data_IF_657196252289
#
_entry.id   IF_657196252289
#
_cell.length_a   1.000
_cell.length_b   1.000
_cell.length_c   1.000
_cell.angle_alpha   90.00
_cell.angle_beta   90.00
_cell.angle_gamma   90.00
#
_symmetry.space_group_name_H-M   'P 1'
#
loop_
_entity.id
_entity.type
_entity.pdbx_description
1 polymer ?
#
# COMPACT_ATOMS: atom_id res chain seq x y z
N UNK A 1 -4.64 -15.99 -9.37
CA UNK A 1 -3.09 -15.00 -10.39
C UNK A 1 -3.34 -13.26 -9.87
N UNK A 2 -2.32 -12.87 -9.36
CA UNK A 2 -2.99 -11.54 -8.96
C UNK A 2 -2.54 -10.71 -10.06
N UNK A 3 -1.56 -10.93 -10.64
CA UNK A 3 -1.02 -10.51 -12.03
C UNK A 3 -1.44 -11.35 -13.20
N UNK A 4 -3.06 -10.37 -13.71
CA UNK A 4 -3.31 -10.94 -14.76
C UNK A 4 -2.77 -11.50 -16.11
N UNK A 5 -2.06 -9.84 -16.57
CA UNK A 5 -1.23 -10.32 -17.83
C UNK A 5 -0.04 -9.02 -17.43
N UNK A 6 1.00 -9.68 -17.95
CA UNK A 6 2.34 -9.42 -18.12
C UNK A 6 3.03 -8.84 -19.67
N UNK A 7 3.15 -7.80 -19.54
CA UNK A 7 4.12 -7.14 -21.47
C UNK A 7 5.08 -6.43 -21.36
N UNK A 8 5.19 -6.23 -22.30
CA UNK A 8 6.92 -5.52 -22.08
C UNK A 8 6.10 -3.88 -21.30
N UNK A 9 5.11 -3.28 -21.48
CA UNK A 9 5.04 -2.16 -21.70
C UNK A 9 4.85 -2.42 -19.44
N UNK A 10 4.66 -3.36 -18.83
CA UNK A 10 4.27 -3.41 -17.29
C UNK A 10 3.06 -4.30 -17.68
N UNK A 11 2.18 -4.56 -16.37
CA UNK A 11 1.45 -5.54 -15.34
C UNK A 11 0.29 -4.92 -15.67
N UNK A 12 -0.67 -5.88 -15.73
CA UNK A 12 -2.50 -5.75 -15.82
C UNK A 12 -2.44 -6.24 -14.10
N UNK A 13 -3.10 -6.12 -13.21
CA UNK A 13 -3.26 -6.32 -11.45
C UNK A 13 -4.60 -6.34 -11.15
N UNK A 14 -5.04 -7.88 -10.94
CA UNK A 14 -6.00 -8.02 -10.40
C UNK A 14 -6.05 -7.73 -8.74
N UNK A 15 -6.42 -6.34 -8.14
CA UNK A 15 -6.07 -5.59 -7.09
C UNK A 15 -6.57 -6.34 -5.82
N UNK A 16 -8.18 -6.91 -6.32
CA UNK A 16 -8.83 -7.42 -4.99
C UNK A 16 -8.24 -8.79 -5.04
N UNK A 17 -7.66 -9.72 -5.56
CA UNK A 17 -7.31 -10.77 -6.17
C UNK A 17 -6.25 -10.81 -5.24
N UNK A 18 -5.26 -9.72 -5.14
CA UNK A 18 -4.06 -9.81 -4.25
C UNK A 18 -4.50 -9.93 -3.38
N UNK A 19 -5.21 -8.90 -2.64
CA UNK A 19 -5.58 -8.67 -0.98
C UNK A 19 -6.24 -9.95 -0.63
N UNK A 20 -6.82 -10.82 -1.31
CA UNK A 20 -7.80 -11.66 -0.90
C UNK A 20 -6.85 -13.19 -1.15
N UNK A 21 -5.78 -13.00 -1.85
CA UNK A 21 -4.14 -14.34 -1.93
C UNK A 21 -4.13 -14.02 -0.66
N UNK A 22 -4.09 -13.07 0.52
CA UNK A 22 -3.18 -12.64 1.64
C UNK A 22 -3.30 -13.71 2.71
N UNK A 23 -4.10 -15.50 2.55
CA UNK A 23 -4.37 -16.00 3.88
C UNK A 23 -5.16 -15.85 4.40
N UNK A 24 -6.16 -15.17 4.93
CA UNK A 24 -6.88 -14.51 5.33
C UNK A 24 -7.79 -15.91 6.45
N UNK A 25 -7.09 -16.52 6.72
CA UNK A 25 -7.59 -18.13 7.08
C UNK A 25 -7.24 -18.38 8.84
N UNK A 26 -8.45 -18.15 9.51
CA UNK A 26 -8.24 -17.89 11.20
C UNK A 26 -8.60 -19.63 11.35
N UNK A 27 -7.87 -20.00 12.07
CA UNK A 27 -7.97 -21.73 12.23
C UNK A 27 -8.41 -21.63 14.20
N UNK A 28 -9.62 -22.34 14.20
CA UNK A 28 -10.33 -22.78 15.34
C UNK A 28 -9.84 -23.62 15.83
N UNK A 29 -9.06 -23.33 16.99
CA UNK A 29 -8.13 -24.13 17.83
C UNK A 29 -8.90 -25.24 18.41
N UNK A 30 -10.17 -24.79 18.53
CA UNK A 30 -11.75 -25.48 19.49
C UNK A 30 -12.54 -25.94 18.87
N UNK A 31 -12.28 -27.12 17.73
CA UNK A 31 -13.04 -28.42 17.64
C UNK A 31 -12.65 -29.42 18.54
N UNK A 32 -13.10 -29.29 19.49
CA UNK A 32 -13.13 -30.69 20.35
C UNK A 32 -14.18 -31.59 20.21
N UNK A 33 -14.50 -32.32 19.40
CA UNK A 33 -15.03 -33.38 19.23
C UNK A 33 -15.65 -34.17 20.56
N UNK A 34 -17.06 -33.99 21.07
CA UNK A 34 -17.70 -35.08 22.12
C UNK A 34 -17.03 -35.20 23.78
N UNK A 35 -17.80 -34.62 24.85
CA UNK A 35 -17.79 -34.48 26.02
C UNK A 35 -18.30 -36.26 26.31
N UNK A 36 -17.15 -36.93 26.80
CA UNK A 36 -17.28 -38.18 27.52
C UNK A 36 -18.24 -37.52 28.47
N UNK A 37 -19.10 -37.85 29.19
CA UNK A 37 -20.05 -37.65 30.31
C UNK A 37 -19.29 -39.44 31.22
N UNK A 38 -17.88 -38.62 31.94
CA UNK A 38 -18.15 -39.40 33.02
C UNK A 38 -19.20 -39.60 34.26
N UNK A 39 -19.72 -40.41 33.88
CA UNK A 39 -20.46 -40.85 35.74
C UNK A 39 -19.75 -41.51 36.38
N UNK A 40 -19.71 -40.68 37.73
CA UNK A 40 -18.95 -41.12 38.64
C UNK A 40 -19.76 -42.65 39.57
N UNK A 41 -18.72 -43.42 39.68
CA UNK A 41 -18.67 -44.84 40.46
C UNK A 41 -17.74 -44.52 41.65
N UNK A 42 -17.78 -44.49 42.64
CA UNK A 42 -17.11 -45.09 44.08
C UNK A 42 -16.85 -46.83 43.96
N UNK A 43 -15.77 -46.84 44.30
CA UNK A 43 -15.45 -47.97 45.09
C UNK A 43 -14.01 -47.81 45.52
N UNK A 44 -13.41 -47.54 46.58
CA UNK A 44 -12.12 -48.09 47.34
C UNK A 44 -11.00 -48.81 47.19
N UNK A 45 -10.08 -48.41 47.47
CA UNK A 45 -8.98 -48.82 48.84
C UNK A 45 -8.24 -49.99 48.33
N UNK A 46 -6.96 -49.62 48.53
CA UNK A 46 -6.01 -50.37 49.54
C UNK A 46 -4.56 -50.08 48.81
N UNK A 47 -3.59 -50.40 50.05
CA UNK A 47 -2.37 -49.91 49.88
C UNK A 47 -1.18 -50.68 49.61
N UNK A 48 -0.19 -49.70 49.46
CA UNK A 48 1.54 -50.56 50.14
C UNK A 48 2.62 -50.54 48.38
N UNK A 49 3.45 -49.69 48.32
CA UNK A 49 4.75 -49.96 48.59
C UNK A 49 5.85 -51.18 47.42
N UNK A 50 7.05 -50.30 47.48
CA UNK A 50 8.11 -51.33 47.02
C UNK A 50 8.99 -51.96 46.16
N UNK A 51 9.62 -51.09 45.48
CA UNK A 51 11.39 -51.26 45.18
C UNK A 51 11.70 -52.26 44.56
N UNK A 52 12.74 -51.96 43.47
CA UNK A 52 13.81 -52.63 42.78
C UNK A 52 13.99 -53.13 41.35
N UNK A 53 15.37 -52.35 40.79
CA UNK A 53 15.89 -52.91 39.74
C UNK A 53 16.37 -54.58 39.82
N UNK A 54 16.83 -55.32 38.92
CA UNK A 54 18.24 -55.13 38.32
C UNK A 54 17.95 -55.64 36.55
N UNK A 55 18.94 -54.82 35.67
CA UNK A 55 19.13 -54.80 34.50
C UNK A 55 19.33 -56.54 34.11
N UNK A 56 19.74 -56.92 33.09
CA UNK A 56 20.54 -57.57 32.25
C UNK A 56 19.55 -57.96 30.98
N UNK A 57 20.36 -57.83 29.11
CA UNK A 57 20.47 -58.50 28.13
C UNK A 57 19.48 -58.73 27.09
N UNK A 58 20.23 -58.60 25.97
CA UNK A 58 19.71 -58.35 24.70
C UNK A 58 19.03 -59.61 23.95
N UNK A 59 18.25 -59.42 22.65
CA UNK A 59 18.39 -59.89 21.26
C UNK A 59 16.80 -59.51 20.52
N UNK A 60 17.45 -59.05 19.58
CA UNK A 60 16.63 -59.17 18.43
C UNK A 60 14.85 -59.87 17.88
N UNK A 61 14.44 -58.68 16.71
CA UNK A 61 13.09 -58.63 16.65
C UNK A 61 12.29 -59.48 15.83
N UNK A 62 11.45 -58.87 14.57
CA UNK A 62 11.07 -57.52 13.92
C UNK A 62 9.45 -57.90 14.83
N UNK A 63 9.03 -56.74 15.39
CA UNK A 63 7.58 -56.32 15.32
C UNK A 63 6.80 -55.92 14.46
N UNK A 64 5.12 -56.60 14.11
CA UNK A 64 4.26 -55.72 13.23
C UNK A 64 4.10 -54.89 13.42
N UNK A 65 4.40 -54.04 12.16
CA UNK A 65 3.72 -53.05 12.12
C UNK A 65 2.21 -52.85 11.54
N UNK A 66 1.64 -51.80 12.77
CA UNK A 66 0.47 -51.46 12.69
C UNK A 66 0.47 -49.93 11.88
N UNK A 67 -0.30 -49.86 10.77
CA UNK A 67 -0.08 -48.67 10.35
C UNK A 67 -1.15 -47.70 11.14
N UNK A 68 -0.81 -46.88 11.70
CA UNK A 68 -1.47 -45.59 12.34
C UNK A 68 -1.64 -44.82 11.19
N UNK A 69 -3.09 -44.68 10.55
CA UNK A 69 -3.93 -43.67 9.71
C UNK A 69 -3.79 -42.82 10.64
N UNK A 70 -2.89 -41.11 10.54
CA UNK A 70 -3.58 -40.37 10.84
C UNK A 70 -4.70 -39.55 10.47
N UNK A 71 -5.51 -39.78 10.97
CA UNK A 71 -6.51 -39.05 10.66
C UNK A 71 -6.04 -37.49 10.93
N UNK A 72 -5.73 -36.88 10.12
CA UNK A 72 -5.85 -35.20 10.18
C UNK A 72 -6.94 -34.96 10.51
N UNK A 73 -7.36 -34.57 11.73
CA UNK A 73 -8.55 -33.83 12.15
C UNK A 73 -8.59 -32.44 11.65
N UNK A 74 -9.49 -32.58 10.71
CA UNK A 74 -9.91 -31.58 9.83
C UNK A 74 -10.03 -29.73 10.66
N UNK A 75 -9.00 -29.10 11.14
CA UNK A 75 -9.49 -28.44 11.68
C UNK A 75 -10.62 -27.10 11.26
N UNK A 76 -11.81 -26.72 11.57
CA UNK A 76 -12.60 -25.61 11.46
C UNK A 76 -11.49 -24.43 10.69
N UNK A 77 -11.57 -23.79 9.52
CA UNK A 77 -10.90 -22.51 9.50
C UNK A 77 -12.07 -22.01 8.76
N UNK A 78 -12.13 -20.46 9.27
CA UNK A 78 -12.61 -19.38 9.21
C UNK A 78 -12.11 -18.38 7.95
N UNK A 79 -12.43 -18.39 6.51
CA UNK A 79 -11.72 -17.96 5.85
C UNK A 79 -12.66 -16.58 5.81
N UNK A 80 -11.70 -14.90 5.43
CA UNK A 80 -11.95 -13.86 5.36
C UNK A 80 -11.91 -13.01 3.84
N UNK A 81 -12.77 -12.47 3.18
CA UNK A 81 -12.62 -11.83 1.94
C UNK A 81 -12.56 -10.29 1.45
N UNK A 82 -12.06 -10.05 1.23
CA UNK A 82 -12.15 -8.46 1.20
C UNK A 82 -13.20 -8.08 0.41
N UNK A 83 -13.85 -7.24 0.52
CA UNK A 83 -15.43 -7.11 -0.01
C UNK A 83 -15.32 -6.46 -1.24
N UNK A 84 -16.25 -6.91 -2.39
CA UNK A 84 -15.40 -6.71 -3.76
C UNK A 84 -16.06 -5.70 -4.16
N UNK A 85 -17.23 -5.32 -3.67
CA UNK A 85 -17.87 -3.71 -4.24
C UNK A 85 -16.82 -2.43 -3.68
N UNK A 86 -16.21 -2.75 -3.14
CA UNK A 86 -14.88 -1.33 -2.97
C UNK A 86 -14.16 -1.54 -4.56
N UNK A 87 -14.01 -2.22 -5.00
CA UNK A 87 -13.26 -3.16 -6.54
C UNK A 87 -14.46 -2.38 -8.02
N UNK A 88 -15.61 -2.09 -7.58
CA UNK A 88 -16.54 -2.63 -8.83
C UNK A 88 -16.52 -0.61 -9.00
N UNK A 89 -15.91 -0.33 -9.76
CA UNK A 89 -15.80 0.60 -10.86
C UNK A 89 -16.18 0.42 -12.19
N UNK A 90 -17.22 0.86 -12.14
CA UNK A 90 -18.24 0.11 -13.54
C UNK A 90 -18.32 1.47 -14.69
N UNK A 91 -17.96 2.48 -14.14
CA UNK A 91 -18.04 4.30 -14.92
C UNK A 91 -17.03 4.86 -14.45
N UNK A 92 -16.27 6.13 -15.32
CA UNK A 92 -15.44 7.09 -15.31
C UNK A 92 -16.30 7.96 -13.99
N UNK A 93 -15.32 8.47 -13.05
CA UNK A 93 -15.36 9.47 -11.71
C UNK A 93 -16.08 10.75 -12.91
N UNK A 94 -15.72 10.72 -13.99
CA UNK A 94 -15.60 11.96 -14.63
C UNK A 94 -15.81 11.77 -15.97
N UNK A 95 -17.12 11.97 -16.69
CA UNK A 95 -17.14 11.56 -18.32
C UNK A 95 -15.62 12.27 -19.03
N UNK A 96 -15.27 12.15 -20.05
CA UNK A 96 -14.80 12.89 -20.35
C UNK A 96 -15.42 13.88 -21.55
N UNK A 97 -15.25 14.85 -21.43
CA UNK A 97 -15.74 15.97 -22.28
C UNK A 97 -16.61 15.70 -23.80
N UNK A 98 -16.90 15.82 -24.60
CA UNK A 98 -17.61 15.41 -26.18
C UNK A 98 -16.49 15.72 -26.84
N UNK A 99 -15.85 16.82 -26.39
CA UNK A 99 -14.52 17.76 -27.24
C UNK A 99 -13.18 16.53 -27.19
N UNK A 100 -13.07 16.23 -25.85
CA UNK A 100 -12.28 15.07 -25.50
C UNK A 100 -11.94 13.93 -26.38
N UNK A 101 -13.11 13.65 -26.31
CA UNK A 101 -13.78 12.21 -27.37
C UNK A 101 -13.18 12.71 -28.89
N UNK A 102 -13.00 13.49 -29.16
CA UNK A 102 -12.42 14.09 -30.57
C UNK A 102 -10.69 14.07 -30.36
N UNK A 103 -10.06 14.12 -29.19
CA UNK A 103 -8.97 14.58 -29.35
C UNK A 103 -8.16 13.09 -28.55
N UNK A 104 -8.90 12.01 -28.72
CA UNK A 104 -8.35 10.36 -28.59
C UNK A 104 -7.73 9.99 -30.06
N UNK A 105 -7.95 10.84 -30.92
CA UNK A 105 -7.24 10.54 -32.57
C UNK A 105 -6.00 11.84 -32.84
N UNK A 106 -4.54 11.22 -32.89
CA UNK A 106 -3.63 11.60 -33.16
C UNK A 106 -2.84 13.12 -32.66
N UNK A 107 -1.43 12.87 -32.85
CA UNK A 107 -0.41 13.26 -31.77
C UNK A 107 -0.04 14.76 -31.63
N UNK A 108 -0.76 15.37 -32.60
CA UNK A 108 0.20 17.11 -33.50
C UNK A 108 -0.72 18.09 -33.10
N UNK A 109 -1.53 18.60 -32.37
CA UNK A 109 -1.64 20.17 -31.71
C UNK A 109 -2.43 20.20 -30.23
N UNK A 110 -1.73 20.73 -29.61
CA UNK A 110 -2.04 21.52 -28.90
C UNK A 110 -0.72 22.73 -27.94
N UNK A 111 0.05 23.17 -28.70
CA UNK A 111 0.99 23.66 -28.64
C UNK A 111 1.16 25.02 -29.21
N UNK A 112 0.74 25.51 -30.07
CA UNK A 112 0.88 26.16 -31.38
C UNK A 112 -0.32 27.16 -30.76
N UNK A 113 -1.63 26.72 -30.19
CA UNK A 113 -2.60 27.83 -29.99
C UNK A 113 -2.56 28.52 -29.08
N UNK A 114 -1.72 27.91 -27.76
CA UNK A 114 -1.98 28.58 -26.40
C UNK A 114 -0.80 29.69 -27.02
N UNK A 115 0.77 29.47 -27.30
CA UNK A 115 1.39 30.51 -27.50
C UNK A 115 0.86 31.44 -28.67
N UNK A 116 0.66 31.01 -29.44
CA UNK A 116 0.02 32.39 -30.40
C UNK A 116 -0.74 33.59 -30.11
N UNK A 117 -1.60 33.47 -28.96
CA UNK A 117 -2.29 34.06 -28.36
C UNK A 117 -1.87 35.31 -27.18
N UNK A 118 -0.32 34.72 -26.87
CA UNK A 118 0.65 35.81 -26.54
C UNK A 118 1.45 36.75 -27.27
N UNK A 119 1.47 37.00 -28.62
CA UNK A 119 2.04 37.84 -29.31
C UNK A 119 1.02 38.70 -30.27
N UNK A 120 0.23 39.36 -29.95
CA UNK A 120 -0.34 40.62 -30.55
C UNK A 120 0.07 41.72 -30.47
N UNK A 121 0.94 42.98 -31.27
CA UNK A 121 1.72 44.05 -31.30
C UNK A 121 1.16 45.34 -31.28
N UNK A 122 1.71 46.13 -30.15
CA UNK A 122 1.27 47.31 -30.00
C UNK A 122 1.45 48.53 -31.32
N UNK A 123 0.03 48.87 -30.92
CA UNK A 123 -0.16 50.40 -31.51
C UNK A 123 0.26 51.51 -30.98
N UNK A 124 1.52 52.21 -31.54
CA UNK A 124 2.27 53.78 -30.98
C UNK A 124 1.07 55.13 -31.42
N UNK A 125 1.54 55.71 -29.94
CA UNK A 125 1.16 57.17 -30.30
C UNK A 125 -0.23 57.95 -29.84
N UNK A 126 0.00 59.41 -28.93
CA UNK A 126 -0.97 60.03 -28.80
C UNK A 126 -0.83 60.92 -27.32
N UNK A 127 -0.43 61.99 -27.14
CA UNK A 127 -0.22 63.02 -26.40
C UNK A 127 -1.20 64.25 -25.51
N UNK A 128 -0.95 64.84 -24.35
CA UNK A 128 -1.06 65.65 -23.76
C UNK A 128 -2.51 64.80 -22.84
N UNK A 129 -2.72 66.11 -22.22
CA UNK A 129 -2.02 67.13 -20.68
C UNK A 129 -3.46 66.78 -19.64
N UNK A 130 -2.77 67.53 -18.68
CA UNK A 130 -3.39 68.41 -17.48
C UNK A 130 -4.36 68.07 -16.45
N UNK A 131 -4.38 67.89 -15.31
CA UNK A 131 -6.06 67.87 -14.28
C UNK A 131 -5.59 67.51 -13.35
N UNK A 132 -5.27 68.23 -11.97
CA UNK A 132 -5.53 67.27 -10.43
C UNK A 132 -6.80 66.87 -10.02
N UNK A 133 -6.83 65.65 -9.78
CA UNK A 133 -7.81 65.76 -7.89
C UNK A 133 -8.26 64.25 -7.95
N UNK A 134 -7.88 64.15 -6.73
CA UNK A 134 -8.20 62.98 -5.38
C UNK A 134 -9.14 61.84 -5.19
N UNK A 135 -9.07 60.56 -6.00
CA UNK A 135 -10.42 59.71 -4.92
C UNK A 135 -9.51 58.34 -5.03
N UNK A 136 -10.14 57.98 -3.95
CA UNK A 136 -9.87 56.33 -3.05
C UNK A 136 -9.76 55.33 -4.30
N UNK A 137 -8.89 54.73 -4.69
CA UNK A 137 -7.94 53.47 -5.27
C UNK A 137 -8.89 52.41 -4.43
N UNK A 138 -9.18 51.34 -4.82
CA UNK A 138 -9.91 50.34 -4.85
C UNK A 138 -8.61 49.53 -4.80
N UNK A 139 -8.44 48.51 -4.11
CA UNK A 139 -7.12 47.69 -4.23
C UNK A 139 -7.68 46.32 -5.84
N UNK A 140 -7.73 46.78 -7.17
CA UNK A 140 -7.97 46.26 -8.20
C UNK A 140 -7.05 44.72 -8.28
N UNK A 141 -7.91 43.88 -7.54
CA UNK A 141 -6.87 42.33 -7.49
C UNK A 141 -6.27 42.39 -8.69
N UNK A 142 -5.01 42.45 -9.25
CA UNK A 142 -4.67 42.32 -10.44
C UNK A 142 -5.27 40.72 -11.11
N UNK A 143 -6.03 40.35 -12.67
CA UNK A 143 -6.04 39.54 -12.86
C UNK A 143 -5.14 38.51 -13.33
N UNK A 144 -4.56 37.66 -13.09
CA UNK A 144 -3.55 37.26 -13.83
C UNK A 144 -3.17 37.26 -15.08
N UNK A 145 -2.02 37.49 -15.53
CA UNK A 145 -1.81 37.52 -16.98
C UNK A 145 -1.91 35.79 -17.25
N UNK A 146 -1.78 35.30 -16.75
CA UNK A 146 -1.53 33.42 -17.29
C UNK A 146 -2.73 32.50 -15.85
N UNK A 147 -3.05 31.40 -17.07
CA UNK A 147 -4.37 31.00 -16.87
C UNK A 147 -3.91 30.11 -15.86
N UNK A 148 -2.48 29.71 -15.89
CA UNK A 148 -1.89 28.60 -15.15
C UNK A 148 -0.58 29.03 -13.91
N UNK A 149 -0.44 28.42 -13.18
CA UNK A 149 0.83 29.02 -12.45
C UNK A 149 1.98 27.96 -12.89
N UNK A 150 2.83 28.36 -12.26
CA UNK A 150 4.39 27.41 -12.98
C UNK A 150 4.01 26.39 -12.46
N UNK A 151 3.85 25.17 -11.33
CA UNK A 151 3.76 24.16 -10.86
C UNK A 151 2.65 23.38 -11.93
N UNK A 152 1.53 24.09 -12.43
CA UNK A 152 1.11 23.11 -13.31
C UNK A 152 1.22 23.36 -14.56
N UNK A 153 1.77 24.34 -15.32
CA UNK A 153 2.95 24.33 -16.52
C UNK A 153 4.12 22.71 -16.20
N UNK A 154 4.53 23.28 -15.20
CA UNK A 154 5.60 21.85 -15.11
C UNK A 154 4.74 20.41 -15.13
N UNK A 155 3.76 20.21 -14.40
CA UNK A 155 2.78 19.46 -14.56
C UNK A 155 2.46 18.86 -15.95
N UNK A 156 2.37 19.89 -16.68
CA UNK A 156 1.91 19.68 -18.22
C UNK A 156 2.93 19.37 -18.87
N UNK A 157 3.76 19.14 -18.75
CA UNK A 157 5.35 19.56 -19.42
C UNK A 157 5.40 17.86 -19.59
N UNK A 158 5.25 17.49 -18.09
CA UNK A 158 5.86 16.37 -17.53
C UNK A 158 4.76 15.15 -18.15
N UNK A 159 3.25 15.54 -18.25
CA UNK A 159 2.51 15.04 -18.57
C UNK A 159 2.78 14.62 -20.12
N UNK A 160 2.48 15.61 -20.89
CA UNK A 160 3.22 15.64 -21.80
C UNK A 160 4.41 14.49 -22.65
N UNK A 161 5.16 14.58 -21.25
CA UNK A 161 6.05 13.58 -21.54
C UNK A 161 6.25 11.70 -21.80
N UNK A 162 4.83 11.60 -20.90
CA UNK A 162 5.00 10.16 -20.54
C UNK A 162 3.19 9.68 -20.95
N UNK A 163 2.74 10.93 -21.56
CA UNK A 163 0.82 10.50 -22.20
C UNK A 163 0.99 9.38 -23.22
N UNK A 164 1.96 9.59 -23.90
CA UNK A 164 2.54 8.46 -25.18
C UNK A 164 2.38 7.13 -24.32
N UNK A 165 3.11 6.91 -23.73
CA UNK A 165 3.49 5.70 -22.82
C UNK A 165 2.47 5.34 -21.92
N UNK A 166 1.42 5.95 -21.31
CA UNK A 166 0.68 5.97 -20.41
C UNK A 166 -0.53 5.13 -21.32
N UNK A 167 -0.88 5.89 -22.69
CA UNK A 167 -2.19 5.48 -23.46
C UNK A 167 -1.65 4.47 -24.21
N UNK A 168 -0.62 4.24 -24.78
CA UNK A 168 -0.28 2.68 -25.71
C UNK A 168 -0.12 1.68 -24.63
N UNK A 169 0.65 1.99 -23.65
CA UNK A 169 0.75 0.49 -23.08
C UNK A 169 -0.54 0.01 -22.06
N UNK A 170 -1.16 1.09 -21.75
CA UNK A 170 -2.63 0.97 -21.16
C UNK A 170 -3.31 0.09 -21.82
N UNK A 171 -3.60 0.63 -23.13
CA UNK A 171 -4.22 0.14 -24.49
C UNK A 171 -3.86 -1.56 -24.49
N UNK A 172 -2.69 -1.36 -24.15
CA UNK A 172 -2.30 -3.15 -24.69
C UNK A 172 -2.75 -4.16 -23.84
N UNK A 173 -2.19 -3.71 -21.95
CA UNK A 173 -3.02 -4.29 -21.19
C UNK A 173 -4.51 -4.44 -21.36
N UNK A 174 -5.16 -3.38 -21.54
CA UNK A 174 -6.71 -3.46 -21.70
C UNK A 174 -7.04 -4.54 -22.32
N UNK A 175 -6.46 -4.73 -23.90
CA UNK A 175 -7.38 -5.35 -25.00
C UNK A 175 -6.72 -7.22 -24.58
N UNK A 176 -5.62 -7.39 -23.96
CA UNK A 176 -5.30 -8.63 -23.10
C UNK A 176 -6.38 -8.81 -21.85
N UNK A 177 -6.45 -7.94 -21.50
CA UNK A 177 -7.76 -8.16 -19.90
C UNK A 177 -8.83 -7.99 -20.68
N UNK A 178 -9.36 -7.82 -21.82
CA UNK A 178 -10.77 -8.46 -22.14
C UNK A 178 -10.60 -9.56 -23.02
N UNK A 179 -9.65 -9.83 -23.74
CA UNK A 179 -9.42 -11.24 -24.22
C UNK A 179 -9.03 -12.61 -23.49
N UNK A 180 -8.55 -11.73 -21.88
CA UNK A 180 -8.74 -12.73 -21.03
C UNK A 180 -10.60 -13.19 -20.13
N UNK A 181 -11.19 -12.30 -20.47
CA UNK A 181 -12.34 -12.10 -19.92
C UNK A 181 -12.52 -11.79 -18.51
N UNK A 182 -10.97 -11.14 -18.31
CA UNK A 182 -10.70 -9.63 -16.54
C UNK A 182 -11.63 -8.97 -16.74
N UNK A 183 -11.51 -7.76 -17.90
CA UNK A 183 -11.99 -6.79 -18.08
C UNK A 183 -13.23 -7.39 -19.33
N UNK A 184 -14.14 -6.41 -19.16
CA UNK A 184 -16.02 -6.61 -19.66
C UNK A 184 -16.13 -5.26 -20.67
N UNK A 185 -16.31 -5.52 -21.68
CA UNK A 185 -17.16 -4.40 -22.64
C UNK A 185 -18.31 -4.24 -22.00
N UNK A 186 -18.04 -2.67 -22.22
CA UNK A 186 -19.45 -1.93 -21.69
C UNK A 186 -20.83 -2.02 -22.18
N UNK A 187 -21.42 -3.16 -21.45
CA UNK A 187 -22.55 -3.66 -22.10
C UNK A 187 -23.52 -2.73 -21.27
N UNK A 188 -24.40 -2.22 -22.13
CA UNK A 188 -25.67 -1.33 -22.53
C UNK A 188 -26.76 -1.42 -21.14
N UNK A 189 -26.91 -2.69 -20.42
CA UNK A 189 -27.55 -2.75 -19.02
C UNK A 189 -26.46 -3.87 -18.15
N UNK A 190 -25.45 -3.02 -17.33
CA UNK A 190 -25.44 -3.57 -16.07
C UNK A 190 -26.42 -2.80 -15.12
N UNK A 191 -27.70 -3.12 -14.35
CA UNK A 191 -28.09 -2.43 -13.47
C UNK A 191 -27.73 -2.18 -12.48
N UNK A 192 -27.68 -0.81 -12.50
CA UNK A 192 -26.85 0.23 -11.50
C UNK A 192 -27.40 -0.36 -10.00
N UNK A 193 -26.44 -1.60 -9.69
CA UNK A 193 -26.99 -1.60 -7.72
C UNK A 193 -26.36 -0.34 -7.09
N UNK A 194 -27.85 0.19 -6.05
CA UNK A 194 -27.65 1.42 -5.80
C UNK A 194 -26.62 1.45 -4.24
N UNK A 195 -25.36 1.44 -4.46
CA UNK A 195 -24.39 1.05 -3.92
C UNK A 195 -23.56 2.44 -3.32
N UNK A 196 -24.77 2.52 -2.10
CA UNK A 196 -23.95 3.72 -0.83
C UNK A 196 -23.50 2.91 -0.39
N UNK A 197 -22.17 2.90 -0.47
CA UNK A 197 -20.74 2.22 0.84
C UNK A 197 -21.01 3.65 1.24
N UNK A 198 -20.88 2.89 2.74
CA UNK A 198 -20.66 3.49 3.87
C UNK A 198 -19.23 3.78 4.04
N UNK A 199 -18.65 4.50 3.06
CA UNK A 199 -17.31 3.94 2.79
C UNK A 199 -16.47 4.91 3.90
N UNK A 200 -16.16 4.54 4.83
CA UNK A 200 -15.29 5.70 5.88
C UNK A 200 -16.05 4.78 7.52
N UNK A 201 -14.77 3.99 7.61
CA UNK A 201 -14.95 2.93 8.94
C UNK A 201 -13.84 4.58 10.14
N UNK A 202 -14.28 5.44 10.67
CA UNK A 202 -13.62 5.94 11.50
C UNK A 202 -12.94 4.66 12.99
N UNK A 203 -11.60 4.69 12.47
CA UNK A 203 -11.33 3.42 13.08
C UNK A 203 -9.93 4.08 14.15
N UNK A 204 -10.15 5.83 14.84
CA UNK A 204 -9.50 6.27 15.62
C UNK A 204 -8.01 6.14 15.89
N UNK A 205 -7.60 5.20 14.92
CA UNK A 205 -6.04 4.82 15.12
C UNK A 205 -4.83 6.26 15.41
N UNK A 206 -4.66 7.08 14.11
CA UNK A 206 -4.11 8.17 14.76
C UNK A 206 -4.46 8.91 15.53
N UNK A 207 -5.28 9.14 15.96
CA UNK A 207 -5.77 9.65 17.12
C UNK A 207 -4.77 8.79 18.59
N UNK A 208 -5.14 7.83 18.40
CA UNK A 208 -4.76 6.85 19.64
C UNK A 208 -2.95 6.87 19.58
N UNK A 209 -2.51 7.03 18.27
CA UNK A 209 -1.21 7.51 18.04
C UNK A 209 -0.51 8.77 18.11
N UNK A 210 -1.86 9.67 18.24
CA UNK A 210 -1.28 11.17 19.12
C UNK A 210 -1.26 11.19 20.41
N UNK A 211 -2.61 10.69 20.51
CA UNK A 211 -2.51 10.42 22.32
C UNK A 211 -1.15 9.86 22.85
N UNK A 212 -0.94 8.63 22.36
CA UNK A 212 0.08 8.32 22.59
C UNK A 212 1.77 9.12 22.91
N UNK A 213 1.38 9.88 21.87
CA UNK A 213 2.85 10.62 21.83
C UNK A 213 3.20 11.55 23.95
N UNK A 214 1.92 11.71 24.42
CA UNK A 214 2.20 11.97 25.62
C UNK A 214 2.42 11.27 26.67
N UNK A 215 2.44 10.00 26.41
CA UNK A 215 3.30 8.91 27.41
C UNK A 215 4.73 9.16 27.39
N UNK A 216 5.48 8.97 28.87
CA UNK A 216 6.65 9.37 28.99
C UNK A 216 7.35 8.09 27.84
N UNK A 217 8.33 8.35 27.52
CA UNK A 217 9.45 7.07 26.92
C UNK A 217 9.64 6.52 27.85
N UNK A 218 9.27 5.01 27.77
CA UNK A 218 9.42 4.27 28.33
C UNK A 218 11.06 3.60 28.46
N UNK A 219 11.83 3.81 29.49
CA UNK A 219 12.97 2.94 29.73
C UNK A 219 13.27 2.30 29.02
N UNK A 220 14.08 2.28 27.94
CA UNK A 220 14.70 0.78 27.15
C UNK A 220 15.04 -0.28 27.00
N UNK A 221 15.02 -0.33 28.98
CA UNK A 221 15.70 -1.31 29.38
C UNK A 221 14.51 -2.25 29.98
N UNK A 222 13.18 -2.19 29.60
CA UNK A 222 12.34 -3.07 30.58
C UNK A 222 11.21 -3.58 29.48
N UNK A 223 11.35 -3.24 28.44
CA UNK A 223 10.11 -3.80 27.45
C UNK A 223 10.53 -4.81 25.95
N UNK A 224 10.44 -5.77 25.76
CA UNK A 224 10.15 -6.60 24.60
C UNK A 224 10.49 -5.88 23.25
N UNK A 225 11.26 -5.80 22.46
CA UNK A 225 11.26 -5.31 20.98
C UNK A 225 10.03 -5.79 19.85
N UNK A 226 9.64 -6.56 20.45
CA UNK A 226 8.91 -7.64 19.70
C UNK A 226 7.77 -8.20 20.75
N UNK A 227 6.47 -7.98 20.52
CA UNK A 227 5.21 -8.36 21.16
C UNK A 227 4.71 -9.36 19.63
N UNK A 228 4.52 -11.12 19.98
CA UNK A 228 4.25 -12.06 19.07
C UNK A 228 2.84 -12.01 19.34
N UNK A 229 1.97 -12.47 18.30
CA UNK A 229 0.63 -12.61 18.83
C UNK A 229 0.57 -13.64 19.12
N UNK A 230 0.05 -14.30 20.22
CA UNK A 230 -0.55 -15.52 20.84
C UNK A 230 -2.21 -16.30 20.53
N UNK A 231 -2.54 -17.16 20.36
CA UNK A 231 -4.19 -17.66 19.89
C UNK A 231 -4.56 -17.20 20.70
N UNK A 232 -4.61 -16.75 22.43
CA UNK A 232 -5.42 -16.33 23.36
C UNK A 232 -5.83 -14.65 23.33
N UNK A 233 -6.80 -14.35 22.94
CA UNK A 233 -7.13 -13.00 22.27
C UNK A 233 -7.73 -12.02 23.52
N UNK A 234 -6.40 -11.22 24.06
CA UNK A 234 -6.32 -9.90 24.45
C UNK A 234 -5.00 -9.51 24.53
N UNK A 235 -3.91 -8.78 23.67
CA UNK A 235 -3.03 -8.03 23.51
C UNK A 235 -3.24 -6.50 23.99
N UNK A 236 -2.79 -6.22 25.90
CA UNK A 236 -2.75 -4.97 26.10
C UNK A 236 -2.58 -4.27 24.76
N UNK A 237 -3.18 -3.16 24.91
CA UNK A 237 -2.81 -1.96 23.84
C UNK A 237 -1.77 -1.04 23.54
N UNK A 238 -1.27 -1.14 25.07
CA UNK A 238 -0.09 -0.11 24.94
C UNK A 238 0.96 -1.18 24.56
N UNK A 239 0.99 -2.37 24.29
CA UNK A 239 2.03 -3.46 23.89
C UNK A 239 1.75 -3.31 22.47
N UNK A 240 0.85 -2.71 21.90
CA UNK A 240 0.66 -3.26 20.06
C UNK A 240 1.41 -1.18 19.72
N UNK A 241 1.52 -0.56 20.56
CA UNK A 241 2.00 0.94 20.20
C UNK A 241 3.63 0.73 20.44
N UNK A 242 3.99 0.19 21.62
CA UNK A 242 5.43 0.31 22.21
C UNK A 242 6.32 -0.58 21.65
N UNK A 243 5.78 -1.29 20.72
CA UNK A 243 6.93 -2.47 20.45
C UNK A 243 5.80 -2.92 18.58
N UNK A 244 6.88 -3.84 18.00
CA UNK A 244 6.74 -4.21 16.89
C UNK A 244 5.84 -5.31 16.94
N UNK A 245 4.68 -5.74 16.39
CA UNK A 245 3.40 -6.78 16.64
C UNK A 245 4.02 -8.15 15.61
N UNK A 246 4.08 -9.18 16.21
CA UNK A 246 4.08 -9.95 14.82
C UNK A 246 3.10 -11.10 14.87
N UNK A 247 2.49 -11.48 13.70
CA UNK A 247 1.63 -12.75 13.11
C UNK A 247 2.60 -13.33 12.59
N UNK A 248 3.26 -14.48 13.42
CA UNK A 248 4.14 -15.16 12.73
C UNK A 248 4.09 -16.67 12.80
N UNK A 249 2.48 -16.91 12.56
CA UNK A 249 1.70 -17.86 12.37
C UNK A 249 1.31 -18.40 10.79
N UNK A 250 0.83 -19.21 10.43
CA UNK A 250 0.27 -19.37 8.95
C UNK A 250 -0.56 -18.87 8.84
N UNK A 251 -1.56 -19.05 9.82
CA UNK A 251 -3.06 -18.61 9.64
C UNK A 251 -2.96 -16.75 9.92
N UNK A 252 -3.91 -16.33 9.31
CA UNK A 252 -4.60 -14.81 10.10
C UNK A 252 -5.15 -15.20 11.56
N UNK A 253 -4.47 -13.98 12.24
CA UNK A 253 -4.99 -13.85 13.47
C UNK A 253 -5.88 -12.14 13.76
N UNK A 254 -6.90 -12.34 14.74
CA UNK A 254 -7.75 -11.15 15.19
C UNK A 254 -6.94 -10.41 16.31
N UNK A 255 -6.88 -9.21 16.20
CA UNK A 255 -6.64 -8.38 17.20
C UNK A 255 -7.69 -7.27 17.70
N UNK A 256 -7.97 -6.72 19.04
CA UNK A 256 -9.16 -6.19 19.21
C UNK A 256 -7.78 -4.93 20.17
N UNK A 257 -8.41 -4.02 19.31
CA UNK A 257 -7.65 -2.67 19.53
C UNK A 257 -9.26 -1.39 19.65
N UNK A 258 -9.35 -0.66 20.67
CA UNK A 258 -10.17 0.10 20.88
C UNK A 258 -11.56 -0.12 20.82
N UNK A 259 -11.64 -1.86 21.20
CA UNK A 259 -13.15 -2.12 21.03
C UNK A 259 -13.58 -2.59 19.49
N UNK A 260 -12.56 -2.77 18.60
CA UNK A 260 -12.83 -3.15 17.24
C UNK A 260 -11.60 -4.03 16.99
N UNK A 261 -12.62 -5.03 15.75
CA UNK A 261 -11.78 -5.94 14.88
C UNK A 261 -10.86 -5.79 14.16
N UNK A 262 -9.39 -6.18 14.29
CA UNK A 262 -8.26 -6.06 12.95
C UNK A 262 -7.94 -7.28 12.58
N UNK A 263 -8.04 -8.06 11.33
CA UNK A 263 -7.16 -8.69 10.69
C UNK A 263 -6.07 -9.18 10.16
N UNK A 264 -5.10 -9.28 11.05
CA UNK A 264 -3.55 -9.39 10.79
C UNK A 264 -3.60 -10.93 9.79
N UNK A 265 -3.12 -10.23 8.62
CA UNK A 265 -2.43 -11.35 7.94
C UNK A 265 -1.19 -12.25 8.58
N UNK A 266 -1.55 -13.60 7.86
CA UNK A 266 -0.33 -14.23 8.37
C UNK A 266 1.38 -14.01 7.96
N UNK A 267 2.37 -14.20 8.80
CA UNK A 267 3.33 -14.34 9.01
C UNK A 267 3.95 -12.48 8.57
N UNK A 268 3.13 -11.53 9.06
CA UNK A 268 3.44 -10.04 8.91
C UNK A 268 3.38 -9.61 10.44
N UNK A 269 4.04 -8.36 10.15
CA UNK A 269 4.69 -7.22 11.39
C UNK A 269 4.06 -6.64 11.08
N UNK A 270 3.89 -5.71 12.05
CA UNK A 270 3.50 -4.27 12.23
C UNK A 270 3.71 -3.52 13.42
N UNK A 271 4.17 -2.10 13.56
CA UNK A 271 3.98 -0.87 14.32
C UNK A 271 2.95 0.30 14.19
N UNK A 272 1.81 0.18 15.05
CA UNK A 272 1.17 1.57 15.26
C UNK A 272 1.94 2.56 15.87
N UNK A 273 2.47 3.29 15.21
CA UNK A 273 3.02 4.79 15.70
C UNK A 273 3.05 5.86 14.84
N UNK A 274 3.39 6.80 15.19
CA UNK A 274 3.32 8.05 15.12
C UNK A 274 4.91 8.18 14.38
N UNK A 275 5.28 9.19 13.50
CA UNK A 275 6.82 9.41 13.28
C UNK A 275 7.50 10.22 14.21
N UNK A 276 6.97 10.18 15.04
CA UNK A 276 7.98 10.86 16.22
C UNK A 276 8.15 9.74 17.27
N UNK A 277 7.55 8.62 16.96
CA UNK A 277 7.67 7.19 17.82
C UNK A 277 8.32 6.25 16.91
N UNK A 278 9.22 6.36 16.42
CA UNK A 278 9.72 5.26 15.09
C UNK A 278 10.97 4.69 15.73
N UNK A 279 11.36 4.71 17.28
CA UNK A 279 12.43 3.84 18.02
C UNK A 279 11.90 2.63 17.81
N UNK A 280 11.14 2.21 18.73
CA UNK A 280 10.69 0.60 18.38
C UNK A 280 10.97 -0.08 17.00
N UNK A 281 10.58 0.13 15.81
CA UNK A 281 11.12 -0.36 14.77
C UNK A 281 12.60 -0.20 14.35
N UNK A 282 13.19 0.46 14.82
CA UNK A 282 14.81 0.70 15.04
C UNK A 282 14.63 -0.46 15.88
N UNK A 283 14.53 -0.33 16.77
CA UNK A 283 14.92 -1.53 18.15
C UNK A 283 14.47 -2.66 17.45
N UNK A 284 14.12 -3.21 16.62
CA UNK A 284 13.43 -4.57 15.88
C UNK A 284 14.69 -5.40 15.18
N UNK A 285 15.75 -4.20 15.08
CA UNK A 285 17.26 -4.47 14.40
C UNK A 285 17.09 -5.48 12.90
N UNK A 286 15.84 -5.46 12.40
CA UNK A 286 15.81 -5.73 11.09
C UNK A 286 16.14 -5.05 9.96
N UNK A 287 16.93 -5.54 9.02
CA UNK A 287 17.51 -4.82 7.66
C UNK A 287 16.73 -5.28 6.38
N UNK A 288 16.02 -4.63 5.67
CA UNK A 288 15.11 -4.84 4.37
C UNK A 288 15.72 -4.69 3.66
N UNK A 289 15.53 -5.65 2.42
CA UNK A 289 15.98 -5.48 1.26
C UNK A 289 14.78 -4.71 0.23
N UNK A 290 13.95 -4.43 0.13
CA UNK A 290 13.06 -3.70 -0.25
C UNK A 290 12.20 -2.77 0.88
N UNK A 291 12.09 -1.17 0.55
CA UNK A 291 11.15 -0.55 1.28
C UNK A 291 10.30 0.10 0.69
N UNK A 292 9.06 -0.08 0.90
CA UNK A 292 8.11 0.89 0.15
C UNK A 292 7.47 1.67 1.14
N UNK A 293 7.81 2.78 0.26
CA UNK A 293 7.09 4.31 1.31
C UNK A 293 5.76 5.31 0.38
N UNK A 294 4.60 5.37 1.50
CA UNK A 294 4.03 5.94 0.86
C UNK A 294 3.50 7.20 1.29
N UNK A 295 4.53 8.31 1.75
CA UNK A 295 4.62 9.59 2.30
C UNK A 295 3.04 10.27 2.27
N UNK A 296 3.08 10.90 3.07
CA UNK A 296 1.61 11.59 3.75
C UNK A 296 1.57 13.31 3.03
N UNK A 297 1.80 13.25 1.33
CA UNK A 297 2.35 14.51 1.14
C UNK A 297 1.46 15.37 1.32
N UNK A 298 2.06 16.89 1.57
CA UNK A 298 1.49 18.37 1.54
C UNK A 298 0.45 18.21 0.33
N UNK A 299 -0.77 18.35 0.50
CA UNK A 299 -1.47 18.81 -0.20
C UNK A 299 -2.94 19.70 0.19
N UNK A 300 -3.20 20.83 -0.65
CA UNK A 300 -3.86 22.17 -0.44
C UNK A 300 -5.37 21.42 -0.14
N UNK A 301 -5.92 20.49 -0.48
CA UNK A 301 -7.32 19.32 -0.23
C UNK A 301 -7.17 19.39 1.18
N UNK A 302 -6.42 18.35 1.27
CA UNK A 302 -5.71 17.27 2.86
C UNK A 302 -5.90 18.82 3.65
N UNK A 303 -4.92 19.68 3.08
CA UNK A 303 -5.36 21.36 4.26
C UNK A 303 -6.48 21.82 4.67
N UNK A 304 -7.54 21.34 3.60
CA UNK A 304 -8.69 22.17 4.26
C UNK A 304 -9.83 21.19 4.54
N UNK A 305 -9.62 20.09 4.33
CA UNK A 305 -10.37 18.79 4.66
C UNK A 305 -10.32 18.25 6.34
N UNK A 306 -9.21 18.77 6.27
CA UNK A 306 -8.55 18.13 7.95
C UNK A 306 -8.29 16.69 8.38
N UNK A 307 -8.63 15.91 6.96
CA UNK A 307 -9.19 14.39 7.24
C UNK A 307 -7.52 13.44 7.90
N UNK A 308 -6.47 13.95 7.36
CA UNK A 308 -5.46 13.17 7.95
C UNK A 308 -4.20 14.22 7.75
N UNK A 309 -3.31 13.79 8.74
CA UNK A 309 -2.08 14.74 8.49
C UNK A 309 -1.39 14.52 7.83
N UNK A 310 -0.50 15.85 7.92
CA UNK A 310 0.72 15.55 6.28
C UNK A 310 2.34 15.95 6.83
N UNK A 311 3.25 15.31 6.54
CA UNK A 311 4.28 15.83 7.18
C UNK A 311 5.04 16.70 5.55
N UNK A 312 6.11 17.61 6.78
CA UNK A 312 7.12 18.56 5.61
C UNK A 312 8.14 17.85 4.60
N UNK A 313 8.49 18.19 4.18
CA UNK A 313 9.68 17.75 3.26
C UNK A 313 10.88 17.56 3.84
N UNK A 314 11.23 18.22 5.33
CA UNK A 314 12.22 18.06 6.21
C UNK A 314 11.83 17.03 6.97
N UNK A 315 10.56 16.58 7.92
CA UNK A 315 10.39 15.39 8.45
C UNK A 315 10.46 14.10 7.77
N UNK A 316 10.28 14.26 6.48
CA UNK A 316 10.05 12.81 5.46
C UNK A 316 11.84 12.89 5.18
N UNK A 317 12.63 13.33 5.25
CA UNK A 317 14.06 12.94 5.07
C UNK A 317 14.43 12.92 6.13
N UNK A 318 14.11 13.12 7.71
CA UNK A 318 14.35 12.80 8.98
C UNK A 318 14.42 11.26 8.87
N UNK A 319 13.69 10.13 8.17
CA UNK A 319 13.34 9.01 7.93
C UNK A 319 14.85 8.12 8.20
N UNK A 320 15.22 7.92 8.96
CA UNK A 320 16.19 6.91 9.11
C UNK A 320 16.19 5.71 8.00
N UNK A 321 16.37 5.86 6.70
CA UNK A 321 15.92 4.96 5.86
C UNK A 321 17.59 4.16 5.72
N UNK A 322 18.59 5.16 5.91
CA UNK A 322 19.88 4.39 6.02
C UNK A 322 20.10 2.77 7.48
N UNK A 323 19.37 3.67 8.60
CA UNK A 323 19.43 2.47 9.71
C UNK A 323 18.43 1.45 9.43
N UNK A 324 17.25 1.04 8.31
CA UNK A 324 16.24 0.60 7.99
C UNK A 324 16.79 -0.63 6.74
N UNK A 325 17.79 0.01 5.66
CA UNK A 325 17.37 -0.54 4.87
C UNK A 325 18.99 -1.55 5.01
N UNK A 326 18.87 -2.55 4.44
CA UNK A 326 20.12 -3.72 4.28
C UNK A 326 21.01 -3.28 2.82
N UNK A 327 22.36 -3.79 2.77
CA UNK A 327 23.23 -3.58 1.56
C UNK A 327 22.21 -3.60 0.15
N UNK A 328 22.08 -2.50 -0.71
CA UNK A 328 21.62 -2.57 -1.83
C UNK A 328 19.83 -2.44 -1.71
N UNK A 329 19.68 -1.72 -0.53
CA UNK A 329 18.08 -2.29 -0.81
C UNK A 329 17.49 -1.04 -2.21
N UNK A 330 16.33 -2.01 -2.29
CA UNK A 330 15.27 -1.34 -3.13
C UNK A 330 14.63 -0.10 -2.60
N UNK A 331 14.64 0.78 -2.51
CA UNK A 331 13.77 2.13 -2.39
C UNK A 331 12.44 2.40 -3.18
N UNK A 332 10.99 1.78 -2.83
CA UNK A 332 10.07 2.63 -4.09
C UNK A 332 9.10 3.71 -2.88
N UNK A 333 9.11 4.60 -4.18
CA UNK A 333 8.42 6.02 -3.52
C UNK A 333 7.27 6.19 -4.49
N UNK A 334 6.23 6.19 -3.40
CA UNK A 334 4.81 6.81 -4.18
C UNK A 334 4.95 8.39 -4.35
N UNK A 335 4.78 9.06 -5.54
CA UNK A 335 4.36 10.12 -5.14
C UNK A 335 2.94 10.63 -5.99
N UNK A 336 2.88 11.53 -5.51
CA UNK A 336 1.66 12.39 -6.24
C UNK A 336 1.88 12.99 -7.85
N UNK A 337 1.24 13.53 -8.59
CA UNK A 337 1.02 14.18 -9.69
C UNK A 337 2.00 15.99 -9.96
N UNK A 338 1.89 15.94 -7.99
CA UNK A 338 2.88 17.52 -8.12
C UNK A 338 3.94 17.68 -8.32
N UNK A 339 5.18 18.26 -9.41
CA UNK A 339 6.06 18.07 -9.86
C UNK A 339 7.50 18.61 -9.05
N UNK A 340 6.22 19.35 -8.06
CA UNK A 340 7.26 19.55 -6.22
C UNK A 340 7.69 18.63 -5.53
N UNK A 341 7.06 17.40 -5.57
CA UNK A 341 6.96 16.36 -5.00
C UNK A 341 7.92 15.40 -5.78
N UNK A 342 7.64 15.10 -6.70
CA UNK A 342 8.68 14.44 -7.93
C UNK A 342 10.09 15.24 -7.94
N UNK A 343 10.33 16.35 -7.96
CA UNK A 343 11.23 16.87 -8.00
C UNK A 343 12.45 16.57 -6.99
N UNK A 344 11.32 17.01 -5.23
CA UNK A 344 11.90 16.48 -4.23
C UNK A 344 12.50 15.26 -3.48
N UNK A 345 11.47 14.46 -4.48
CA UNK A 345 12.26 12.99 -4.19
C UNK A 345 13.38 12.85 -5.06
N UNK A 346 13.61 13.14 -6.22
CA UNK A 346 14.79 12.77 -6.96
C UNK A 346 15.95 13.49 -6.77
N UNK A 347 15.61 14.96 -6.29
CA UNK A 347 17.09 16.31 -6.47
C UNK A 347 17.52 16.25 -4.83
N UNK A 348 16.37 15.92 -3.87
CA UNK A 348 16.96 16.35 -3.08
C UNK A 348 16.63 14.85 -1.92
N UNK A 349 15.93 14.19 -1.70
CA UNK A 349 15.32 12.77 -0.71
C UNK A 349 16.52 11.22 -0.77
N UNK A 350 16.00 11.51 -2.15
CA UNK A 350 17.34 10.55 -2.98
C UNK A 350 18.83 10.43 -2.57
N UNK A 351 19.41 11.48 -3.14
CA UNK A 351 20.57 12.17 -2.54
C UNK A 351 20.83 12.23 -1.51
N UNK A 352 19.99 13.08 -0.34
CA UNK A 352 20.24 12.74 1.26
C UNK A 352 20.20 11.45 1.81
N UNK A 353 19.54 10.52 1.23
CA UNK A 353 19.53 8.76 1.79
C UNK A 353 20.77 8.07 0.99
N UNK A 354 21.05 9.07 0.20
CA UNK A 354 22.79 7.93 -1.17
C UNK A 354 21.62 6.69 -1.67
N UNK A 355 20.32 7.37 -2.00
CA UNK A 355 19.58 6.59 -3.25
C UNK A 355 20.02 6.86 -4.30
N UNK A 356 20.73 6.11 -5.35
CA UNK A 356 20.81 6.32 -6.65
C UNK A 356 19.19 5.90 -7.47
N UNK A 357 18.82 7.12 -7.94
CA UNK A 357 17.45 6.86 -8.80
C UNK A 357 17.79 6.19 -9.76
N UNK A 358 16.72 5.06 -9.91
CA UNK A 358 16.72 3.98 -11.09
C UNK A 358 15.96 4.15 -12.34
N UNK A 359 14.39 4.04 -12.35
CA UNK A 359 12.93 4.16 -12.74
C UNK A 359 12.40 5.31 -12.13
N UNK A 360 11.13 5.59 -12.62
CA UNK A 360 10.16 5.93 -12.70
C UNK A 360 8.99 5.17 -13.61
N UNK A 361 8.00 4.52 -12.76
CA UNK A 361 7.12 3.93 -12.95
C UNK A 361 5.34 4.52 -12.66
N UNK A 362 4.45 3.75 -13.22
CA UNK A 362 2.95 4.80 -12.97
C UNK A 362 2.20 3.47 -12.73
N UNK A 363 1.44 3.73 -11.93
CA UNK A 363 -0.15 3.37 -11.40
C UNK A 363 -1.16 3.80 -12.20
N UNK A 364 -1.80 3.01 -13.58
CA UNK A 364 -2.61 3.92 -14.22
C UNK A 364 -4.03 2.93 -13.56
N UNK A 365 -5.00 3.83 -13.76
CA UNK A 365 -6.53 3.45 -12.76
C UNK A 365 -7.51 3.32 -14.10
N UNK A 366 -7.75 2.24 -14.03
CA UNK A 366 -8.99 1.70 -14.99
C UNK A 366 -10.17 1.37 -13.90
N UNK A 367 -11.65 1.25 -15.40
CA UNK A 367 -12.79 1.11 -14.80
C UNK A 367 -12.66 -0.54 -15.11
N UNK A 368 -13.53 -1.27 -14.69
CA UNK A 368 -13.82 -2.99 -15.19
C UNK A 368 -14.28 -3.03 -16.63
N UNK A 369 -14.48 -2.30 -17.52
CA UNK A 369 -14.42 -1.66 -18.73
C UNK A 369 -12.97 -1.68 -19.81
N UNK A 370 -12.07 -1.37 -19.00
CA UNK A 370 -10.60 -1.09 -19.39
C UNK A 370 -10.48 0.97 -19.64
N UNK A 371 -11.75 1.50 -19.47
CA UNK A 371 -11.80 2.78 -19.36
C UNK A 371 -10.75 3.30 -18.32
N UNK A 372 -10.69 4.50 -18.52
CA UNK A 372 -9.87 5.82 -17.55
C UNK A 372 -10.52 6.42 -16.23
N UNK A 373 -10.38 6.26 -15.41
CA UNK A 373 -11.38 6.52 -14.09
C UNK A 373 -11.50 7.65 -14.62
N UNK A 374 -10.66 8.82 -14.71
CA UNK A 374 -10.58 10.12 -15.17
C UNK A 374 -9.77 10.14 -16.17
N UNK A 375 -10.39 11.42 -16.86
CA UNK A 375 -9.62 11.61 -18.43
C UNK A 375 -8.52 11.51 -17.99
N UNK A 376 -8.06 11.11 -18.94
CA UNK A 376 -6.25 10.70 -19.22
C UNK A 376 -5.27 12.56 -19.55
N UNK A 377 -6.14 13.47 -20.01
CA UNK A 377 -5.26 15.04 -19.98
C UNK A 377 -6.00 15.84 -19.11
N UNK A 378 -7.08 15.48 -18.23
CA UNK A 378 -7.79 16.39 -16.72
C UNK A 378 -6.22 17.20 -16.27
N UNK A 379 -6.97 17.97 -16.03
CA UNK A 379 -5.80 19.14 -15.63
C UNK A 379 -5.27 19.23 -13.99
N UNK A 380 -6.58 18.54 -13.10
CA UNK A 380 -6.48 18.65 -12.07
C UNK A 380 -6.19 17.60 -11.36
N UNK A 381 -6.55 16.16 -11.78
CA UNK A 381 -6.11 15.11 -11.66
C UNK A 381 -5.67 14.41 -12.58
N UNK A 382 -5.12 13.15 -12.59
CA UNK A 382 -4.60 12.31 -13.71
C UNK A 382 -5.45 10.94 -13.19
N UNK A 383 -5.49 10.17 -14.08
CA UNK A 383 -5.88 8.61 -13.97
C UNK A 383 -4.77 7.79 -13.37
N UNK A 384 -3.58 8.63 -12.82
CA UNK A 384 -2.49 7.29 -12.86
C UNK A 384 -1.97 8.39 -11.27
N UNK A 385 -0.34 7.15 -10.64
CA UNK A 385 -0.01 8.29 -9.45
C UNK A 385 1.74 7.57 -10.00
N UNK A 386 2.63 8.27 -9.61
CA UNK A 386 3.68 7.86 -10.02
C UNK A 386 4.66 7.07 -8.80
N UNK A 387 5.45 6.40 -9.27
CA UNK A 387 6.61 5.53 -8.54
C UNK A 387 8.01 5.51 -8.88
N UNK A 388 8.81 6.23 -7.52
CA UNK A 388 10.02 6.33 -8.22
C UNK A 388 11.36 5.22 -7.38
N UNK A 389 11.84 4.67 -8.43
CA UNK A 389 12.65 3.21 -7.42
C UNK A 389 14.45 4.05 -7.65
N UNK A 390 14.50 3.08 -6.71
CA UNK A 390 16.03 3.80 -6.56
C UNK A 390 16.76 2.56 -5.78
N UNK A 391 17.88 2.76 -5.50
CA UNK A 391 18.84 1.79 -5.12
C UNK A 391 19.79 2.58 -3.78
N UNK A 392 19.74 1.71 -2.71
CA UNK A 392 20.58 2.47 -1.68
C UNK A 392 22.12 2.01 -1.84
N UNK A 393 23.02 2.76 -2.04
CA UNK A 393 24.44 3.11 -2.73
C UNK A 393 24.85 2.47 -1.27
N UNK A 394 25.31 1.01 -1.52
CA UNK A 394 26.83 0.51 -0.66
C UNK A 394 27.77 1.47 -0.62
N UNK A 395 29.03 0.99 0.49
CA UNK A 395 30.72 1.50 0.34
C UNK A 395 30.76 0.99 -0.81
N UNK A 396 32.11 1.62 -1.48
CA UNK A 396 32.70 1.28 -3.05
C UNK A 396 33.35 -0.51 -2.41
N UNK A 397 33.94 -1.05 -1.66
CA UNK A 397 34.09 -2.37 -1.29
C UNK A 397 32.80 -3.37 -1.63
N UNK A 398 31.43 -3.07 -1.33
CA UNK A 398 30.74 -4.00 -1.13
C UNK A 398 29.99 -3.63 -2.89
N UNK A 399 30.27 -2.63 -3.37
CA UNK A 399 29.37 -2.79 -5.11
C UNK A 399 30.13 -3.53 -5.85
N UNK A 400 31.55 -4.01 -5.39
CA UNK A 400 32.05 -4.95 -6.04
C UNK A 400 31.98 -6.44 -5.94
N UNK A 401 30.97 -6.95 -5.06
CA UNK A 401 30.35 -8.39 -4.47
C UNK A 401 28.93 -8.59 -4.83
N UNK A 402 28.35 -7.16 -5.87
CA UNK A 402 27.16 -8.08 -6.20
C UNK A 402 26.90 -7.69 -7.20
N UNK A 403 25.53 -8.26 -8.21
CA UNK A 403 25.17 -9.20 -8.12
C UNK A 403 24.58 -9.47 -9.77
N UNK A 404 25.09 -10.63 -10.26
CA UNK A 404 24.62 -11.60 -11.87
C UNK A 404 23.35 -11.70 -11.81
N UNK A 405 23.08 -11.56 -10.59
CA UNK A 405 21.14 -12.73 -11.03
C UNK A 405 20.08 -11.68 -10.85
N UNK A 406 20.23 -10.70 -10.47
CA UNK A 406 19.22 -9.44 -10.74
C UNK A 406 18.60 -8.92 -12.02
N UNK A 407 17.31 -9.04 -12.34
CA UNK A 407 17.40 -8.22 -13.44
C UNK A 407 16.95 -6.69 -13.52
N UNK A 408 18.15 -5.83 -14.41
CA UNK A 408 17.51 -4.25 -14.39
C UNK A 408 16.45 -3.65 -14.40
N UNK A 409 16.21 -2.60 -13.98
CA UNK A 409 15.04 -2.11 -13.34
C UNK A 409 15.06 -1.57 -14.73
N UNK A 410 13.61 -1.64 -15.39
CA UNK A 410 13.59 -0.77 -16.48
C UNK A 410 12.66 0.52 -16.40
N UNK A 411 13.06 1.07 -16.82
CA UNK A 411 12.42 3.05 -16.87
C UNK A 411 11.16 2.71 -17.70
N UNK A 412 9.99 3.46 -16.82
CA UNK A 412 8.49 4.31 -17.38
C UNK A 412 7.77 2.36 -17.32
N UNK A 413 7.30 1.78 -16.12
CA UNK A 413 6.80 0.90 -16.36
C UNK A 413 5.27 1.27 -15.86
N UNK A 414 4.24 -0.03 -16.19
CA UNK A 414 2.78 0.61 -15.95
C UNK A 414 2.73 -0.69 -15.09
N UNK A 415 1.59 0.14 -13.92
CA UNK A 415 1.09 -1.06 -13.62
C UNK A 415 -0.42 -0.64 -13.39
N UNK A 416 -1.38 -1.73 -14.40
CA UNK A 416 -2.58 -1.17 -14.69
C UNK A 416 -3.68 -1.88 -13.38
N UNK A 417 -4.89 -1.10 -13.08
CA UNK A 417 -5.66 -2.02 -12.14
C UNK A 417 -6.96 -1.17 -12.06
N UNK A 418 -8.16 -1.90 -11.74
CA UNK A 418 -8.94 -1.19 -11.09
C UNK A 418 -8.81 -0.88 -9.50
N UNK A 419 -9.04 0.56 -9.28
CA UNK A 419 -8.68 0.98 -8.00
C UNK A 419 -9.74 0.71 -7.11
N UNK A 420 -8.97 0.60 -5.85
CA UNK A 420 -10.17 0.16 -4.65
C UNK A 420 -10.54 1.81 -4.26
N UNK A 421 -11.98 2.29 -4.19
CA UNK A 421 -12.61 3.48 -4.28
C UNK A 421 -12.36 3.94 -2.35
N UNK A 422 -11.89 3.01 -1.75
CA UNK A 422 -11.35 3.28 -0.32
C UNK A 422 -10.08 4.25 -0.79
N UNK A 423 -9.95 5.29 0.03
CA UNK A 423 -9.21 6.55 -0.59
C UNK A 423 -7.62 6.15 -0.04
N UNK A 424 -6.51 6.23 -1.21
CA UNK A 424 -5.37 5.73 -0.35
C UNK A 424 -5.00 4.26 -0.85
N UNK A 425 -5.60 3.42 -1.02
CA UNK A 425 -5.21 1.93 -1.07
C UNK A 425 -4.61 1.77 -2.35
N UNK A 426 -3.32 1.70 -2.48
CA UNK A 426 -3.00 1.65 -3.59
C UNK A 426 -2.60 -0.05 -3.59
N UNK A 427 -2.13 -0.69 -4.88
CA UNK A 427 -1.92 -2.12 -5.26
C UNK A 427 -0.63 -2.15 -4.75
N UNK A 428 -0.99 -3.44 -4.12
CA UNK A 428 0.20 -4.32 -3.07
C UNK A 428 1.63 -4.38 -4.40
N UNK A 429 2.32 -4.44 -4.27
CA UNK A 429 3.84 -4.30 -4.95
C UNK A 429 4.51 -5.82 -5.72
N UNK A 430 4.54 -6.68 -4.31
CA UNK A 430 5.17 -7.87 -4.06
C UNK A 430 5.51 -8.97 -5.22
N UNK A 431 4.28 -8.85 -6.67
CA UNK A 431 4.27 -9.73 -7.48
C UNK A 431 4.83 -8.72 -8.49
N UNK A 432 4.91 -7.35 -8.82
CA UNK A 432 5.27 -6.58 -9.88
C UNK A 432 6.98 -6.26 -8.89
N UNK A 433 7.34 -6.62 -7.73
CA UNK A 433 8.54 -6.21 -7.44
C UNK A 433 9.25 -7.52 -7.77
N UNK A 434 8.72 -8.47 -7.59
CA UNK A 434 9.25 -10.25 -7.46
C UNK A 434 10.82 -10.59 -8.53
N UNK A 435 10.86 -9.69 -9.84
CA UNK A 435 11.86 -9.93 -10.76
C UNK A 435 13.04 -9.06 -10.93
N UNK A 436 12.90 -8.25 -9.87
CA UNK A 436 13.77 -7.18 -10.06
C UNK A 436 14.38 -7.22 -8.47
N UNK A 437 13.97 -7.84 -7.58
CA UNK A 437 14.62 -8.78 -6.06
C UNK A 437 14.36 -9.56 -6.10
N UNK A 438 15.84 -10.31 -4.65
CA UNK A 438 16.26 -11.77 -4.67
C UNK A 438 14.64 -12.58 -4.38
N UNK A 439 14.51 -14.04 -4.23
CA UNK A 439 13.99 -14.93 -3.37
C UNK A 439 13.78 -14.35 -2.08
N UNK A 440 12.90 -14.64 -1.27
CA UNK A 440 12.69 -14.52 0.51
C UNK A 440 13.39 -12.74 0.94
N UNK A 441 12.72 -12.17 0.64
CA UNK A 441 13.60 -10.49 0.72
C UNK A 441 12.65 -10.14 1.96
N UNK A 442 13.51 -9.63 2.97
CA UNK A 442 12.46 -8.71 4.25
C UNK A 442 12.37 -7.23 3.30
N UNK A 443 11.02 -7.04 3.61
CA UNK A 443 10.00 -6.14 2.77
C UNK A 443 9.46 -5.52 4.19
N UNK A 444 9.49 -3.87 3.83
CA UNK A 444 9.07 -2.45 4.52
C UNK A 444 7.90 -2.01 3.86
N UNK A 445 6.75 -1.64 4.61
CA UNK A 445 6.12 -0.72 4.26
C UNK A 445 5.73 0.45 4.86
N UNK A 446 6.73 1.54 4.65
CA UNK A 446 6.49 3.08 5.87
C UNK A 446 5.25 3.86 5.06
N UNK A 447 4.95 4.46 6.12
CA UNK A 447 3.36 4.86 5.98
C UNK A 447 2.01 4.12 5.55
N UNK A 448 1.99 2.96 5.89
CA UNK A 448 1.63 1.57 5.60
C UNK A 448 -0.21 1.95 6.18
N UNK A 449 -0.89 1.43 5.50
CA UNK A 449 -2.42 1.34 5.53
C UNK A 449 -3.28 0.02 5.78
N UNK A 450 -2.56 -0.80 4.99
CA UNK A 450 -2.55 -2.47 4.83
C UNK A 450 -1.63 -2.91 5.33
N UNK A 451 -1.69 -4.38 5.66
CA UNK A 451 -0.78 -5.39 6.21
C UNK A 451 -0.62 -6.26 4.93
N UNK A 452 0.74 -6.45 4.51
CA UNK A 452 0.50 -7.68 3.52
C UNK A 452 1.41 -8.95 4.62
N UNK A 453 1.21 -10.18 3.86
CA UNK A 453 1.94 -11.29 4.61
C UNK A 453 3.34 -11.35 4.11
N UNK A 454 3.95 -11.48 4.79
CA UNK A 454 5.74 -11.53 4.66
C UNK A 454 6.42 -9.98 5.03
N UNK A 455 5.20 -8.90 5.18
CA UNK A 455 5.89 -7.39 5.37
C UNK A 455 5.74 -7.31 6.70
N UNK A 456 6.57 -6.49 7.25
CA UNK A 456 7.04 -5.82 7.96
C UNK A 456 6.08 -4.12 7.38
N UNK A 457 4.99 -3.84 8.40
CA UNK A 457 4.49 -2.80 7.72
C UNK A 457 4.83 -1.40 9.39
N UNK A 458 4.65 -0.28 8.86
CA UNK A 458 4.87 0.84 9.85
C UNK A 458 3.69 2.06 9.21
N UNK A 459 3.01 2.78 10.30
CA UNK A 459 2.32 3.87 10.09
C UNK A 459 1.22 4.00 11.12
N UNK A 460 0.81 5.24 11.50
CA UNK A 460 -0.42 5.73 12.52
C UNK A 460 -1.70 5.21 11.96
N UNK A 461 -2.03 5.00 10.82
CA UNK A 461 -3.09 4.09 10.62
C UNK A 461 -3.01 2.58 9.99
N UNK A 462 -2.01 1.84 10.13
CA UNK A 462 -1.53 0.74 9.34
C UNK A 462 -2.20 -0.62 9.93
N UNK A 463 -3.03 -0.57 10.71
CA UNK A 463 -4.35 -1.57 10.51
C UNK A 463 -5.45 -1.34 10.00
N UNK A 464 -5.36 0.17 9.19
CA UNK A 464 -6.71 0.79 8.59
C UNK A 464 -7.66 -0.10 7.55
N UNK A 465 -6.96 -0.74 6.95
CA UNK A 465 -7.97 -1.54 6.25
C UNK A 465 -7.58 -3.13 6.43
N UNK A 466 -7.28 -3.94 7.78
CA UNK A 466 -7.77 -4.71 8.76
C UNK A 466 -8.82 -4.73 9.24
N UNK A 467 -9.68 -3.41 9.57
CA UNK A 467 -10.69 -3.55 10.12
C UNK A 467 -11.87 -5.05 9.75
N UNK A 468 -12.22 -5.44 10.23
CA UNK A 468 -13.37 -6.47 10.07
C UNK A 468 -14.31 -6.43 8.91
N UNK A 469 -15.03 -4.69 9.27
CA UNK A 469 -16.48 -4.99 8.05
C UNK A 469 -15.31 -3.98 6.60
N UNK A 470 -14.43 -4.60 6.25
CA UNK A 470 -13.49 -4.54 5.21
C UNK A 470 -13.95 -5.84 4.62
N UNK A 471 -14.16 -6.94 5.28
CA UNK A 471 -14.26 -8.45 4.58
C UNK A 471 -15.80 -9.20 5.20
N UNK A 472 -15.83 -10.10 4.61
CA UNK A 472 -17.04 -11.01 4.40
C UNK A 472 -16.60 -12.32 4.99
N UNK A 473 -17.36 -13.25 5.47
CA UNK A 473 -16.90 -14.61 5.74
C UNK A 473 -17.58 -15.27 4.75
N UNK A 474 -15.68 -15.78 4.06
CA UNK A 474 -16.59 -17.34 2.90
C UNK A 474 -17.30 -18.10 3.71
N UNK A 475 -18.47 -18.67 3.88
CA UNK A 475 -18.75 -20.04 4.37
C UNK A 475 -18.62 -21.38 3.84
N UNK A 476 -17.98 -21.78 4.33
CA UNK A 476 -17.35 -22.71 3.58
C UNK A 476 -18.65 -23.53 2.85
N UNK A 477 -18.74 -23.44 1.73
CA UNK A 477 -19.82 -24.31 1.22
C UNK A 477 -19.59 -26.32 1.18
#
# INVERSE_FOLDING_TARGET
>A
MSVVHRLRAGWLVDHLSFINQCGYEICDSLANPGGATLRPSVTSSEYHDASTFPATSSKDGPGLGDAVEETEGKTAKTRYVFREEFFDISKPHIAAAPEQQLLQGDPEVSLAEIKASSSAEEPREGTKSGGEDSVAGARKKRKRKCVFNQGELDALEYHTKIRKLIWEGTLHLVQEGLKSGFLHHATTELSCGKNVVSGHIDCGLAELCEMAKQFPAVNDSDHPAVHVLDDETSSPEQDLLSCVTENNSNCAKIVVLMGQKYLVPPKSSFLLSDISCLQPLLNYKKKYDVIVIDPPWENKSVKRSNRYSHLSSWQIKQIPVAALAAPDCLIVTWVTNRQKHLRFVKDELYPHWSVKTLAEWHWVKITRSGEFVLPLDSFHKKPYEVLILGRVQGSVKEAQRKSEDILPIPEHKLIVSIPCSLHSHKPPLTAVLAEFVKPDVECLELFARNLQPGWTSWGNEVLKFQHIDYFTVLQNE
#
